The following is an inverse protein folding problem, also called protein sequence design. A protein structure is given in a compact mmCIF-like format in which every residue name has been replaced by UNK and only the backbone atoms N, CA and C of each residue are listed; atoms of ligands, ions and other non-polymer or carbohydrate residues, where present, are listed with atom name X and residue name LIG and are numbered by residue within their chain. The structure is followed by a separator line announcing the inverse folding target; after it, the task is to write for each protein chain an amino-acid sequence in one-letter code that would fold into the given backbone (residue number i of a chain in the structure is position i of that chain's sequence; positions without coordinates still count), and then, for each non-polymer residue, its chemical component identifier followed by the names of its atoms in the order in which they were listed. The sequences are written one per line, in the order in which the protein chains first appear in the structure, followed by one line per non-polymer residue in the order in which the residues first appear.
data_IF_593015164660
#
_entry.id   IF_593015164660
#
_cell.length_a   1.000
_cell.length_b   1.000
_cell.length_c   1.000
_cell.angle_alpha   90.00
_cell.angle_beta   90.00
_cell.angle_gamma   90.00
#
_symmetry.space_group_name_H-M   'P 1'
#
loop_
_entity.id
_entity.type
_entity.pdbx_description
1 polymer ?
#
# COMPACT_ATOMS: atom_id res chain seq x y z
N UNK A 1 -25.02 -27.55 -1.75
CA UNK A 1 -24.57 -27.05 -0.68
C UNK A 1 -23.47 -25.87 -0.62
N UNK A 2 -22.30 -26.18 -0.66
CA UNK A 2 -21.45 -25.04 -0.67
C UNK A 2 -21.55 -23.40 -1.09
N UNK A 3 -22.08 -23.35 -2.35
CA UNK A 3 -22.46 -22.14 -2.96
C UNK A 3 -23.39 -21.46 -2.42
N UNK A 4 -24.46 -22.06 -2.06
CA UNK A 4 -25.52 -21.63 -0.85
C UNK A 4 -25.01 -20.55 -0.16
N UNK A 5 -24.29 -21.67 0.85
CA UNK A 5 -23.31 -20.83 2.41
C UNK A 5 -22.37 -19.89 2.04
N UNK A 6 -21.53 -19.63 0.58
CA UNK A 6 -20.56 -18.97 0.34
C UNK A 6 -21.21 -17.57 -0.02
N UNK A 7 -22.87 -17.64 -0.55
CA UNK A 7 -23.63 -16.72 -1.02
C UNK A 7 -24.13 -15.92 0.29
N UNK A 8 -24.27 -16.93 1.63
CA UNK A 8 -25.27 -16.04 2.70
C UNK A 8 -23.99 -15.90 3.58
N UNK A 9 -22.91 -16.10 3.72
CA UNK A 9 -21.86 -15.88 4.30
C UNK A 9 -21.19 -14.52 3.47
N UNK A 10 -21.50 -14.21 2.42
CA UNK A 10 -21.17 -13.01 1.87
C UNK A 10 -22.42 -12.00 2.39
N UNK A 11 -23.78 -12.33 2.31
CA UNK A 11 -24.55 -11.36 2.72
C UNK A 11 -24.44 -10.97 4.30
N UNK A 12 -24.04 -12.05 5.14
CA UNK A 12 -23.79 -11.76 6.47
C UNK A 12 -22.31 -10.57 6.82
N UNK A 13 -21.22 -11.05 5.73
CA UNK A 13 -20.34 -10.09 5.97
C UNK A 13 -20.67 -8.47 5.54
N UNK A 14 -21.83 -8.50 4.57
CA UNK A 14 -22.31 -6.96 4.47
C UNK A 14 -23.29 -6.50 5.25
N UNK A 15 -24.27 -7.19 6.06
CA UNK A 15 -25.04 -6.83 7.15
C UNK A 15 -23.98 -6.46 8.34
N UNK A 16 -22.85 -6.95 8.26
CA UNK A 16 -21.78 -6.78 9.36
C UNK A 16 -20.61 -5.34 9.21
N UNK A 17 -21.07 -4.81 8.03
CA UNK A 17 -20.34 -3.60 7.17
C UNK A 17 -19.09 -3.42 7.33
N UNK A 18 -19.00 -4.90 6.47
CA UNK A 18 -17.20 -5.07 5.46
C UNK A 18 -17.37 -4.54 4.47
N UNK A 19 -16.38 -3.49 4.33
CA UNK A 19 -15.98 -3.29 2.49
C UNK A 19 -15.96 -3.96 1.75
N UNK A 20 -16.60 -3.81 0.57
CA UNK A 20 -16.87 -4.23 -0.46
C UNK A 20 -15.30 -5.34 -0.82
N UNK A 21 -14.32 -4.99 -0.67
CA UNK A 21 -12.97 -5.06 -0.85
C UNK A 21 -12.98 -6.44 0.01
N UNK A 22 -13.09 -6.61 1.36
CA UNK A 22 -12.91 -6.87 2.86
C UNK A 22 -13.62 -8.44 2.22
N UNK A 23 -15.34 -8.07 1.78
CA UNK A 23 -15.73 -9.01 1.47
C UNK A 23 -15.34 -10.25 0.34
N UNK A 24 -14.98 -9.60 -1.01
CA UNK A 24 -14.12 -10.21 -1.92
C UNK A 24 -12.93 -11.01 -1.03
N UNK A 25 -12.10 -10.61 -0.11
CA UNK A 25 -10.75 -11.66 0.09
C UNK A 25 -11.04 -12.76 0.96
N UNK A 26 -12.45 -12.62 2.22
CA UNK A 26 -12.67 -13.21 3.22
C UNK A 26 -13.94 -14.44 2.34
N UNK A 27 -14.54 -13.78 1.38
CA UNK A 27 -15.42 -15.07 0.62
C UNK A 27 -14.29 -16.03 -0.12
N UNK A 28 -13.20 -15.07 -0.77
CA UNK A 28 -12.51 -16.23 -1.23
C UNK A 28 -11.70 -17.23 -0.35
N UNK A 29 -11.52 -16.50 0.58
CA UNK A 29 -10.44 -17.31 1.29
C UNK A 29 -11.14 -18.66 1.93
N UNK A 30 -12.92 -18.38 2.06
CA UNK A 30 -13.84 -19.32 2.53
C UNK A 30 -13.68 -20.71 1.33
N UNK A 31 -14.28 -19.47 0.05
CA UNK A 31 -13.84 -20.47 -0.90
C UNK A 31 -12.95 -22.08 -0.92
N UNK A 32 -11.61 -20.75 -1.02
CA UNK A 32 -10.42 -21.72 -1.28
C UNK A 32 -10.17 -22.96 -0.14
N UNK A 33 -10.79 -22.64 1.42
CA UNK A 33 -10.79 -23.92 2.29
C UNK A 33 -11.85 -24.92 1.98
N UNK A 34 -12.98 -24.70 1.43
CA UNK A 34 -14.39 -25.07 1.10
C UNK A 34 -13.46 -26.41 0.07
N UNK A 35 -12.83 -25.91 -0.85
CA UNK A 35 -12.27 -26.57 -1.84
C UNK A 35 -11.43 -27.63 -1.76
N UNK A 36 -10.19 -27.34 -0.32
CA UNK A 36 -9.34 -28.12 0.00
C UNK A 36 -10.10 -28.67 1.19
N UNK A 37 -11.29 -28.76 1.79
CA UNK A 37 -11.81 -29.60 2.57
C UNK A 37 -12.68 -30.62 1.78
N UNK A 38 -13.57 -30.34 0.60
CA UNK A 38 -13.97 -31.46 -0.42
C UNK A 38 -12.69 -32.29 -1.34
N UNK A 39 -11.77 -31.50 -1.37
CA UNK A 39 -10.79 -32.93 -1.75
C UNK A 39 -10.33 -34.16 -0.66
N UNK A 40 -10.41 -33.72 0.31
CA UNK A 40 -9.93 -34.44 1.28
C UNK A 40 -10.96 -35.34 2.01
N UNK A 41 -12.44 -35.05 1.72
CA UNK A 41 -13.48 -36.09 2.06
C UNK A 41 -14.20 -35.52 3.15
N UNK A 42 -13.71 -34.25 3.31
CA UNK A 42 -14.49 -33.39 4.43
C UNK A 42 -15.16 -32.46 4.34
N UNK A 43 -15.98 -31.59 5.27
CA UNK A 43 -16.83 -30.19 5.07
C UNK A 43 -16.20 -29.10 6.06
N UNK A 44 -16.50 -27.78 6.14
CA UNK A 44 -16.08 -27.49 6.99
C UNK A 44 -16.99 -27.31 8.13
N UNK A 45 -17.85 -27.88 7.84
CA UNK A 45 -18.88 -28.46 9.03
C UNK A 45 -18.38 -28.69 10.27
N UNK A 46 -17.82 -30.39 9.61
CA UNK A 46 -17.36 -31.59 10.40
C UNK A 46 -16.06 -31.23 10.83
N UNK A 47 -15.12 -30.54 10.45
CA UNK A 47 -13.72 -29.92 10.34
C UNK A 47 -12.99 -30.26 11.56
N UNK A 48 -11.91 -30.60 12.12
CA UNK A 48 -11.60 -30.26 13.83
C UNK A 48 -10.77 -29.67 13.50
N UNK A 49 -9.51 -29.10 14.43
CA UNK A 49 -8.87 -28.59 15.11
C UNK A 49 -7.61 -29.28 14.97
N UNK A 50 -7.33 -30.46 14.03
CA UNK A 50 -6.02 -31.19 13.84
C UNK A 50 -5.91 -31.29 12.62
N UNK A 51 -7.27 -31.18 11.39
CA UNK A 51 -7.39 -31.08 10.46
C UNK A 51 -7.03 -29.37 9.66
N UNK A 52 -7.83 -28.76 10.64
CA UNK A 52 -7.18 -27.45 10.38
C UNK A 52 -5.38 -27.17 10.55
N UNK A 53 -4.62 -27.64 11.18
CA UNK A 53 -3.71 -27.54 11.47
C UNK A 53 -2.92 -28.31 10.02
N UNK A 54 -3.41 -29.46 9.56
CA UNK A 54 -2.72 -29.82 8.25
C UNK A 54 -2.99 -29.05 6.86
N UNK A 55 -4.11 -28.12 7.17
CA UNK A 55 -4.49 -26.97 6.44
C UNK A 55 -3.62 -25.96 6.74
N UNK A 56 -2.59 -25.30 7.26
CA UNK A 56 -1.65 -24.73 8.25
C UNK A 56 -0.47 -25.36 7.63
N UNK A 57 -0.19 -26.37 7.17
CA UNK A 57 1.17 -27.47 6.73
C UNK A 57 0.97 -26.91 5.33
N UNK A 58 -0.07 -26.96 4.77
CA UNK A 58 -0.62 -27.35 2.89
C UNK A 58 -0.22 -25.45 2.91
N UNK A 59 -0.65 -24.78 3.58
CA UNK A 59 -0.44 -23.23 2.94
C UNK A 59 0.90 -22.68 3.09
N UNK A 60 2.09 -23.72 4.42
CA UNK A 60 3.08 -23.43 4.27
C UNK A 60 4.36 -24.25 3.02
N UNK A 61 3.73 -24.96 2.80
CA UNK A 61 4.08 -26.07 1.61
C UNK A 61 3.67 -24.90 0.46
N UNK A 62 3.03 -24.08 0.26
CA UNK A 62 2.48 -23.40 -0.80
C UNK A 62 3.46 -22.18 -0.89
N UNK A 63 4.33 -21.99 0.03
CA UNK A 63 5.38 -21.07 0.11
C UNK A 63 4.68 -19.80 1.16
N UNK A 64 3.97 -19.58 1.40
CA UNK A 64 3.13 -18.88 1.95
C UNK A 64 3.77 -18.35 3.59
N UNK A 65 4.15 -17.00 3.57
CA UNK A 65 5.01 -16.62 5.07
C UNK A 65 4.03 -16.74 5.87
N UNK A 66 4.47 -16.68 7.05
CA UNK A 66 4.15 -16.58 8.67
C UNK A 66 2.68 -15.63 8.48
N UNK A 67 2.76 -14.04 8.13
CA UNK A 67 2.02 -13.05 8.15
C UNK A 67 0.92 -13.29 7.48
N UNK A 68 1.18 -14.12 5.99
CA UNK A 68 0.22 -14.44 4.93
C UNK A 68 -0.81 -15.50 5.57
N UNK A 69 0.00 -16.37 6.07
CA UNK A 69 -0.82 -17.26 6.72
C UNK A 69 -1.65 -17.11 8.06
N UNK A 70 -1.66 -16.10 8.67
CA UNK A 70 -2.20 -15.64 10.11
C UNK A 70 -3.35 -14.66 9.47
N UNK A 71 -2.98 -13.79 8.39
CA UNK A 71 -4.27 -13.09 7.31
C UNK A 71 -5.30 -14.23 7.02
N UNK A 72 -5.07 -15.29 6.14
CA UNK A 72 -5.54 -15.85 5.87
C UNK A 72 -6.94 -16.37 6.98
N UNK A 73 -6.16 -17.06 8.09
CA UNK A 73 -6.86 -17.51 9.54
C UNK A 73 -7.19 -16.86 9.78
N UNK A 74 -7.22 -15.19 10.16
CA UNK A 74 -8.34 -14.40 10.44
C UNK A 74 -9.70 -14.34 9.35
N UNK A 75 -8.99 -14.31 8.55
CA UNK A 75 -10.44 -14.86 7.26
C UNK A 75 -11.54 -16.19 7.38
N UNK A 76 -10.61 -17.07 7.46
CA UNK A 76 -11.13 -18.36 8.26
C UNK A 76 -12.00 -18.04 9.60
N UNK A 77 -11.30 -17.69 10.95
CA UNK A 77 -11.84 -17.39 11.88
C UNK A 77 -13.56 -16.90 11.80
N UNK A 78 -13.54 -15.27 10.54
CA UNK A 78 -14.59 -15.18 10.17
C UNK A 78 -15.49 -16.37 9.61
N UNK A 79 -15.43 -17.12 8.83
CA UNK A 79 -16.10 -18.01 8.36
C UNK A 79 -16.77 -19.11 9.21
N UNK A 80 -15.79 -19.41 10.20
CA UNK A 80 -16.13 -20.20 11.30
C UNK A 80 -16.86 -19.62 12.10
N UNK A 81 -16.74 -18.65 12.41
CA UNK A 81 -17.80 -17.99 13.60
C UNK A 81 -19.33 -17.56 12.78
N UNK A 82 -19.10 -17.34 11.60
CA UNK A 82 -20.48 -17.09 10.63
C UNK A 82 -21.04 -18.52 10.76
N UNK A 83 -20.26 -20.15 10.69
CA UNK A 83 -20.96 -21.08 10.62
C UNK A 83 -21.83 -21.25 11.83
N UNK A 84 -20.55 -20.93 13.16
CA UNK A 84 -20.93 -21.10 14.36
C UNK A 84 -22.85 -20.11 14.61
N UNK A 85 -22.77 -18.87 14.30
CA UNK A 85 -24.11 -18.09 14.53
C UNK A 85 -25.10 -19.19 13.61
N UNK A 86 -24.79 -19.46 12.21
CA UNK A 86 -25.90 -19.87 11.90
C UNK A 86 -26.05 -21.47 12.23
N UNK A 87 -25.84 -21.84 13.18
CA UNK A 87 -25.53 -23.63 13.60
C UNK A 87 -25.44 -24.50 12.87
N UNK A 88 -24.71 -24.51 11.97
CA UNK A 88 -24.01 -24.94 11.34
C UNK A 88 -22.80 -26.12 11.78
N UNK A 89 -22.28 -25.51 13.05
CA UNK A 89 -21.50 -26.05 13.94
C UNK A 89 -21.13 -25.16 15.04
N UNK A 90 -20.58 -26.30 16.20
CA UNK A 90 -20.56 -25.56 17.56
C UNK A 90 -19.79 -24.90 18.37
N UNK A 91 -18.38 -25.10 17.67
CA UNK A 91 -17.26 -24.10 17.81
C UNK A 91 -16.69 -23.38 16.69
N UNK A 92 -15.53 -22.59 17.22
CA UNK A 92 -14.84 -22.37 15.73
C UNK A 92 -13.36 -23.17 16.39
N UNK A 93 -12.84 -24.14 15.54
CA UNK A 93 -11.77 -24.84 15.56
C UNK A 93 -10.47 -24.11 15.66
N UNK A 94 -10.28 -22.91 15.08
CA UNK A 94 -9.24 -22.12 15.11
C UNK A 94 -9.25 -20.48 15.71
N UNK A 95 -10.55 -20.60 16.98
CA UNK A 95 -10.55 -19.14 17.47
C UNK A 95 -9.36 -18.03 17.37
N UNK A 96 -8.58 -18.91 18.33
CA UNK A 96 -7.34 -18.67 19.10
C UNK A 96 -6.05 -18.79 18.21
N UNK A 97 -6.10 -19.34 17.44
CA UNK A 97 -5.02 -20.07 16.77
C UNK A 97 -4.02 -19.28 15.40
N UNK A 98 -2.85 -18.69 16.38
CA UNK A 98 -2.05 -17.48 15.76
C UNK A 98 -0.70 -18.67 15.95
N UNK A 99 -0.19 -18.31 14.55
CA UNK A 99 1.36 -19.13 14.03
C UNK A 99 1.88 -17.60 14.68
N UNK A 100 2.68 -18.47 15.99
CA UNK A 100 3.85 -17.22 16.26
C UNK A 100 5.54 -17.03 15.65
N UNK A 101 5.90 -16.06 15.14
CA UNK A 101 7.17 -15.91 14.30
C UNK A 101 7.78 -15.15 15.13
N UNK A 102 8.86 -14.73 14.73
CA UNK A 102 9.90 -13.27 14.64
C UNK A 102 9.14 -12.02 13.84
N UNK A 103 9.26 -11.21 14.96
CA UNK A 103 8.54 -10.17 13.96
C UNK A 103 9.84 -9.54 13.07
N UNK A 104 9.59 -9.67 11.67
CA UNK A 104 9.91 -9.45 10.80
C UNK A 104 9.53 -8.14 10.45
N UNK A 105 10.68 -7.26 11.55
CA UNK A 105 10.98 -6.37 11.03
C UNK A 105 11.63 -5.96 9.32
N UNK A 106 11.04 -5.22 8.68
CA UNK A 106 11.30 -4.91 7.34
C UNK A 106 11.94 -3.80 7.47
N UNK A 107 13.43 -3.83 8.27
CA UNK A 107 14.10 -2.78 7.97
C UNK A 107 14.18 -2.46 6.16
N UNK A 108 13.87 -1.66 5.50
CA UNK A 108 14.16 -0.66 4.34
C UNK A 108 15.54 -0.25 4.41
N UNK A 109 16.23 -0.40 3.70
CA UNK A 109 17.58 -0.18 2.82
C UNK A 109 16.87 1.75 2.74
N UNK A 110 17.08 2.44 3.60
CA UNK A 110 16.88 4.32 3.77
C UNK A 110 17.47 4.40 2.35
N UNK A 111 16.52 5.52 1.57
CA UNK A 111 17.65 6.18 0.77
C UNK A 111 18.14 7.59 1.61
N UNK A 112 19.12 8.37 1.03
CA UNK A 112 19.91 9.24 1.44
C UNK A 112 19.13 11.02 1.12
N UNK A 113 19.20 11.88 2.13
CA UNK A 113 18.57 12.85 1.17
C UNK A 113 19.27 13.02 -0.61
N UNK A 114 20.42 12.98 -1.04
CA UNK A 114 20.86 13.11 -1.86
C UNK A 114 20.58 12.07 -2.90
N UNK A 115 20.54 11.01 -2.43
CA UNK A 115 19.94 9.78 -3.29
C UNK A 115 18.04 10.37 -3.66
N UNK A 116 17.08 10.58 -3.00
CA UNK A 116 15.92 11.13 -2.88
C UNK A 116 16.05 12.55 -4.22
N UNK A 117 16.65 13.12 -3.68
CA UNK A 117 17.15 14.55 -5.40
C UNK A 117 17.55 13.94 -6.17
N UNK A 118 18.61 12.66 -6.53
CA UNK A 118 18.76 12.41 -7.50
C UNK A 118 17.85 11.24 -7.94
N UNK A 119 16.89 10.76 -7.52
CA UNK A 119 16.00 10.21 -8.53
C UNK A 119 14.96 11.17 -8.97
N UNK A 120 14.91 12.31 -8.24
CA UNK A 120 13.72 13.43 -9.16
C UNK A 120 14.75 14.30 -10.45
N UNK A 121 16.03 14.59 -10.21
CA UNK A 121 16.83 15.28 -11.04
C UNK A 121 16.94 14.20 -12.28
N UNK A 122 17.38 13.03 -11.88
CA UNK A 122 17.66 12.34 -13.10
C UNK A 122 16.94 11.34 -13.74
N UNK A 123 15.60 11.82 -13.47
CA UNK A 123 14.20 11.57 -14.25
C UNK A 123 14.01 12.12 -15.43
N UNK A 124 14.54 11.48 -16.70
CA UNK A 124 14.45 12.36 -17.96
C UNK A 124 13.32 12.05 -18.30
N UNK A 125 13.18 13.34 -19.05
CA UNK A 125 11.23 13.22 -19.88
C UNK A 125 11.63 13.29 -20.85
N UNK A 126 12.90 13.54 -22.22
CA UNK A 126 12.83 13.62 -23.13
C UNK A 126 13.67 12.09 -24.24
N UNK A 127 13.79 11.72 -23.35
CA UNK A 127 14.50 10.26 -23.51
C UNK A 127 13.37 8.91 -23.17
N UNK A 128 12.61 9.14 -24.30
CA UNK A 128 11.51 7.99 -23.92
C UNK A 128 11.49 6.94 -24.69
N UNK A 129 11.44 5.66 -24.51
CA UNK A 129 11.72 4.44 -24.84
C UNK A 129 11.23 3.97 -26.45
N UNK A 130 10.21 5.03 -27.09
CA UNK A 130 9.39 5.23 -27.79
C UNK A 130 9.01 6.51 -28.12
N UNK A 131 9.92 7.53 -28.91
CA UNK A 131 9.88 8.68 -28.90
C UNK A 131 8.38 9.32 -29.57
N UNK A 132 7.13 9.26 -29.29
CA UNK A 132 6.26 9.69 -29.41
C UNK A 132 5.83 10.67 -28.44
N UNK A 133 4.71 11.67 -28.67
CA UNK A 133 4.20 12.94 -28.72
C UNK A 133 3.23 11.98 -26.77
N UNK A 134 2.67 11.04 -26.67
CA UNK A 134 1.96 10.63 -26.22
C UNK A 134 3.00 10.21 -24.64
N UNK A 135 4.22 9.56 -24.96
CA UNK A 135 5.22 9.13 -23.91
C UNK A 135 5.74 9.94 -23.43
N UNK A 136 6.23 11.54 -23.91
CA UNK A 136 7.15 12.57 -23.60
C UNK A 136 5.97 13.30 -22.57
N UNK A 137 4.83 13.26 -23.02
CA UNK A 137 3.57 13.74 -22.09
C UNK A 137 3.33 12.85 -20.55
N UNK A 138 3.56 11.50 -20.72
CA UNK A 138 3.45 10.53 -19.91
C UNK A 138 4.84 10.18 -18.79
N UNK A 139 6.02 11.18 -19.22
CA UNK A 139 7.10 10.94 -18.92
C UNK A 139 7.14 12.49 -17.74
N UNK A 140 6.72 13.57 -18.44
CA UNK A 140 6.14 14.52 -17.89
C UNK A 140 5.29 15.21 -16.40
N UNK A 141 4.39 13.67 -16.56
CA UNK A 141 3.52 12.83 -15.18
C UNK A 141 4.15 12.63 -14.22
N UNK A 142 5.17 11.69 -15.01
CA UNK A 142 5.93 10.81 -14.09
C UNK A 142 6.94 11.80 -13.36
N UNK A 143 7.54 12.19 -13.50
CA UNK A 143 8.40 13.38 -13.28
C UNK A 143 7.94 13.88 -11.96
N UNK A 144 6.62 14.60 -12.08
CA UNK A 144 5.69 15.21 -11.23
C UNK A 144 5.61 14.08 -10.21
N UNK A 145 5.14 13.22 -10.34
CA UNK A 145 5.13 12.17 -9.39
C UNK A 145 6.18 11.86 -8.46
N UNK A 146 6.82 12.12 -9.27
CA UNK A 146 8.40 11.51 -8.82
C UNK A 146 8.79 12.72 -8.01
N UNK A 147 8.26 13.49 -8.01
CA UNK A 147 8.61 14.74 -6.80
C UNK A 147 7.75 14.92 -5.99
N UNK A 148 6.53 14.76 -5.91
CA UNK A 148 5.27 14.46 -4.75
C UNK A 148 5.78 13.10 -3.51
N UNK A 149 6.26 12.06 -4.55
CA UNK A 149 7.01 11.09 -3.85
C UNK A 149 8.53 11.49 -2.77
N UNK A 150 8.59 11.92 -3.49
CA UNK A 150 10.28 12.65 -2.96
C UNK A 150 10.43 13.58 -1.97
N UNK A 151 9.75 14.75 -2.59
CA UNK A 151 9.73 15.75 -1.71
C UNK A 151 8.42 15.98 -0.82
N UNK A 152 7.51 15.56 -0.59
CA UNK A 152 5.67 15.30 -0.13
C UNK A 152 5.51 14.43 0.44
N UNK A 153 6.39 12.89 0.24
CA UNK A 153 6.11 11.41 0.32
C UNK A 153 5.11 11.28 0.63
N UNK A 154 4.37 11.27 -0.22
CA UNK A 154 2.80 10.96 -0.23
C UNK A 154 2.53 9.39 -0.90
N UNK A 155 1.90 8.40 0.22
CA UNK A 155 1.35 7.31 0.00
C UNK A 155 0.79 6.77 -1.80
N UNK A 156 0.48 5.67 -2.14
CA UNK A 156 0.66 5.08 -3.17
C UNK A 156 -1.14 5.66 -3.05
N UNK A 157 -2.12 5.70 -2.62
CA UNK A 157 -3.36 5.55 -2.00
C UNK A 157 -3.42 7.18 -2.30
N UNK A 158 -2.46 8.37 -1.88
CA UNK A 158 -3.21 9.31 -1.88
C UNK A 158 -2.91 10.34 -3.29
N UNK A 159 -2.36 9.51 -4.29
CA UNK A 159 -2.58 9.94 -5.70
C UNK A 159 -3.78 9.54 -5.96
N UNK A 160 -4.10 8.80 -5.38
CA UNK A 160 -5.72 8.08 -5.65
C UNK A 160 -6.89 9.15 -5.48
N UNK A 161 -6.81 10.39 -4.88
CA UNK A 161 -7.50 11.08 -3.80
C UNK A 161 -7.50 12.67 -4.40
N UNK A 162 -6.00 12.98 -5.32
CA UNK A 162 -5.97 13.78 -5.92
C UNK A 162 -7.12 14.33 -6.82
N UNK A 163 -7.30 15.91 -6.57
CA UNK A 163 -8.48 16.29 -7.52
C UNK A 163 -7.64 17.74 -7.79
N UNK A 164 -7.89 18.48 -9.32
CA UNK A 164 -7.06 19.56 -9.43
C UNK A 164 -7.91 20.50 -8.68
N UNK A 165 -8.68 20.83 -7.50
CA UNK A 165 -9.12 21.27 -6.97
C UNK A 165 -8.23 21.38 -5.53
N UNK A 166 -7.72 20.45 -5.17
CA UNK A 166 -6.08 20.15 -4.33
C UNK A 166 -4.97 21.50 -4.62
N UNK A 167 -4.82 21.50 -6.09
CA UNK A 167 -3.88 21.99 -6.32
C UNK A 167 -3.64 23.41 -6.46
N UNK A 168 -3.66 24.05 -5.42
CA UNK A 168 -3.24 25.51 -4.77
C UNK A 168 -1.90 26.27 -5.63
N UNK A 169 -1.76 26.56 -6.94
CA UNK A 169 -0.95 26.92 -6.95
C UNK A 169 -0.49 28.18 -6.78
N UNK A 170 -1.14 29.02 -6.77
CA UNK A 170 -1.11 30.24 -6.07
C UNK A 170 -0.82 30.25 -4.82
N UNK A 171 -0.52 29.66 -4.16
CA UNK A 171 -0.23 29.80 -2.40
C UNK A 171 1.22 28.20 -2.70
N UNK A 172 1.47 28.14 -3.66
CA UNK A 172 2.57 26.68 -3.77
C UNK A 172 1.98 26.00 -3.15
N UNK A 173 0.93 25.29 -2.73
CA UNK A 173 0.36 24.69 -1.83
C UNK A 173 -0.11 22.95 -2.45
N UNK A 174 0.00 22.09 -2.04
CA UNK A 174 -0.79 20.89 -2.59
C UNK A 174 -1.83 20.01 -1.53
N UNK A 175 -3.36 20.26 -1.13
CA UNK A 175 -3.89 19.69 -0.46
C UNK A 175 -4.36 18.23 -0.20
N UNK A 176 -4.26 17.40 0.54
CA UNK A 176 -4.35 16.08 0.68
C UNK A 176 -5.64 15.44 1.64
N UNK A 177 -6.25 15.02 0.79
CA UNK A 177 -7.66 14.88 1.65
C UNK A 177 -7.54 13.62 2.46
N UNK A 178 -8.11 13.74 3.55
CA UNK A 178 -8.28 12.30 5.01
C UNK A 178 -8.74 11.25 3.74
N UNK A 179 -8.38 10.49 4.78
CA UNK A 179 -8.46 8.61 4.33
C UNK A 179 -8.70 7.90 5.55
N UNK A 180 -9.76 6.78 5.19
CA UNK A 180 -9.67 6.00 6.41
C UNK A 180 -8.98 5.72 7.77
N UNK A 181 -7.44 5.99 7.48
CA UNK A 181 -6.24 5.72 7.80
C UNK A 181 -5.17 6.62 7.85
N UNK A 182 -5.99 7.79 7.72
CA UNK A 182 -4.55 9.10 7.12
C UNK A 182 -5.24 10.34 7.14
N UNK A 183 -5.43 11.76 7.89
CA UNK A 183 -5.96 12.55 8.29
C UNK A 183 -5.32 13.86 6.76
N UNK A 184 -6.40 14.53 6.56
CA UNK A 184 -5.80 15.92 5.96
C UNK A 184 -5.29 16.45 6.01
N UNK A 185 -4.24 16.74 5.05
CA UNK A 185 -3.22 18.30 5.13
C UNK A 185 -2.81 18.72 4.05
N UNK A 186 -2.00 19.87 4.63
CA UNK A 186 -1.14 20.70 3.37
C UNK A 186 -0.05 20.89 3.62
N UNK A 187 0.76 20.46 2.34
CA UNK A 187 2.26 20.15 2.12
C UNK A 187 2.51 21.31 0.92
N UNK A 188 3.55 21.47 1.12
CA UNK A 188 4.35 22.92 0.86
C UNK A 188 4.96 22.03 -0.86
N UNK A 189 4.74 22.63 -1.83
CA UNK A 189 5.38 22.63 -3.39
C UNK A 189 6.94 23.09 -3.49
N UNK A 190 7.87 22.76 -4.04
CA UNK A 190 8.74 23.64 -4.14
C UNK A 190 8.73 24.48 -5.30
N UNK A 191 9.42 25.55 -5.70
CA UNK A 191 9.10 26.73 -7.02
C UNK A 191 9.05 25.76 -8.28
N UNK A 192 10.14 24.78 -8.36
CA UNK A 192 10.51 24.00 -9.53
C UNK A 192 8.89 23.34 -9.76
N UNK A 193 8.36 22.64 -8.51
CA UNK A 193 7.32 22.03 -9.08
C UNK A 193 6.22 22.54 -9.49
N UNK A 194 6.11 23.93 -9.00
CA UNK A 194 5.15 24.85 -9.31
C UNK A 194 4.96 25.01 -10.97
N UNK A 195 6.13 25.31 -11.49
CA UNK A 195 6.17 25.29 -12.98
C UNK A 195 5.46 23.86 -13.97
N UNK A 196 6.23 22.96 -13.27
CA UNK A 196 5.96 21.63 -14.02
C UNK A 196 4.35 21.13 -13.76
N UNK A 197 3.82 21.61 -12.64
CA UNK A 197 2.33 21.39 -12.35
C UNK A 197 1.61 22.21 -13.43
N UNK A 198 2.29 23.34 -13.59
CA UNK A 198 1.84 24.55 -14.72
C UNK A 198 1.35 24.06 -16.26
N UNK A 199 2.46 23.78 -16.08
CA UNK A 199 2.56 23.14 -17.74
C UNK A 199 1.36 21.63 -17.78
N UNK A 200 1.87 20.91 -16.56
CA UNK A 200 1.07 19.65 -16.62
C UNK A 200 -0.81 19.68 -16.67
N UNK A 201 -1.35 20.98 -15.86
CA UNK A 201 -2.49 20.98 -16.00
C UNK A 201 -2.88 21.09 -17.54
N UNK A 202 -2.27 22.29 -17.84
CA UNK A 202 -2.63 22.86 -18.98
C UNK A 202 -2.62 22.31 -20.04
N UNK A 203 -1.20 21.55 -20.51
CA UNK A 203 -1.00 20.73 -21.60
C UNK A 203 -0.93 19.76 -21.51
N UNK A 204 -0.32 18.80 -20.29
CA UNK A 204 0.10 17.22 -20.39
C UNK A 204 -1.29 17.01 -20.08
N UNK A 205 -1.68 17.64 -18.86
CA UNK A 205 -3.15 16.46 -18.37
C UNK A 205 -4.12 16.34 -19.24
N UNK A 206 -4.78 16.98 -20.67
CA UNK A 206 -5.74 17.27 -21.22
C UNK A 206 -5.31 16.24 -22.28
N UNK A 207 -4.11 15.71 -22.91
CA UNK A 207 -3.69 14.99 -23.39
C UNK A 207 -3.41 13.73 -23.28
N UNK A 208 -2.95 13.49 -22.16
CA UNK A 208 -3.09 11.96 -21.11
C UNK A 208 -4.78 11.85 -20.66
N UNK A 209 -5.58 12.80 -20.55
CA UNK A 209 -6.75 12.14 -20.00
C UNK A 209 -7.57 11.46 -21.04
N UNK A 210 -7.51 12.58 -22.63
CA UNK A 210 -7.76 11.35 -24.03
C UNK A 210 -8.39 10.28 -24.40
N UNK A 211 -7.02 9.47 -23.53
CA UNK A 211 -6.09 8.32 -23.63
C UNK A 211 -6.95 7.43 -23.01
N UNK A 212 -7.25 7.84 -21.40
CA UNK A 212 -8.19 6.98 -20.64
C UNK A 212 -9.11 6.40 -20.82
N UNK A 213 -8.96 5.32 -20.98
CA UNK A 213 -10.47 4.71 -21.34
C UNK A 213 -11.48 4.15 -20.21
N UNK A 214 -12.73 4.77 -19.71
CA UNK A 214 -13.45 5.06 -18.55
C UNK A 214 -13.22 5.81 -17.55
N UNK A 215 -12.87 6.76 -17.56
CA UNK A 215 -12.08 7.29 -16.37
C UNK A 215 -13.13 7.79 -14.88
N UNK A 216 -12.52 7.32 -13.71
CA UNK A 216 -13.08 7.10 -12.82
C UNK A 216 -13.47 8.61 -12.31
N UNK A 217 -13.09 9.88 -12.44
CA UNK A 217 -13.46 11.35 -12.20
C UNK A 217 -13.05 11.87 -13.26
N UNK A 218 -13.42 13.10 -13.84
CA UNK A 218 -12.70 13.86 -14.68
C UNK A 218 -12.10 14.81 -14.36
N UNK A 219 -11.94 15.23 -12.65
CA UNK A 219 -11.39 15.93 -11.65
C UNK A 219 -10.42 15.57 -10.92
N UNK A 220 -10.08 14.28 -11.54
CA UNK A 220 -8.64 13.86 -11.11
C UNK A 220 -7.41 14.50 -11.36
N UNK A 221 -6.56 14.59 -10.68
CA UNK A 221 -5.33 15.15 -10.58
C UNK A 221 -4.76 14.39 -11.60
N UNK A 222 -4.27 12.97 -11.65
CA UNK A 222 -3.68 12.39 -12.20
C UNK A 222 -4.35 10.79 -12.97
N UNK A 223 -5.20 11.32 -14.54
CA UNK A 223 -6.01 10.54 -14.59
C UNK A 223 -5.55 9.25 -15.03
N UNK A 224 -6.53 8.07 -14.58
CA UNK A 224 -6.40 6.70 -14.77
C UNK A 224 -7.73 6.31 -15.01
N UNK A 225 -8.13 4.85 -15.05
CA UNK A 225 -9.34 4.36 -15.25
C UNK A 225 -9.22 3.19 -14.30
N UNK A 226 -10.33 2.20 -14.31
CA UNK A 226 -10.38 1.35 -13.02
C UNK A 226 -8.86 0.82 -12.28
N UNK A 227 -8.07 0.64 -13.30
CA UNK A 227 -6.88 0.21 -12.40
C UNK A 227 -5.70 1.08 -12.20
N UNK A 228 -5.19 1.33 -11.46
CA UNK A 228 -4.08 2.29 -10.69
C UNK A 228 -2.97 1.80 -10.75
N UNK A 229 -2.24 1.46 -11.91
CA UNK A 229 -0.75 1.25 -11.74
C UNK A 229 0.41 1.87 -11.90
N UNK A 230 -0.06 3.26 -11.96
CA UNK A 230 0.74 4.64 -12.09
C UNK A 230 1.66 4.32 -11.39
N UNK A 231 1.79 4.24 -10.18
CA UNK A 231 3.40 4.28 -8.85
C UNK A 231 3.70 2.83 -9.60
N UNK A 232 2.94 1.84 -9.60
CA UNK A 232 3.97 0.92 -9.94
C UNK A 232 4.78 0.67 -10.31
N UNK A 233 4.18 1.02 -11.92
CA UNK A 233 5.15 1.52 -13.04
C UNK A 233 6.13 2.02 -12.63
N UNK A 234 6.31 3.35 -12.08
CA UNK A 234 6.78 4.21 -11.86
C UNK A 234 8.13 4.08 -11.13
N UNK A 235 7.96 3.03 -9.89
CA UNK A 235 8.68 2.49 -9.36
C UNK A 235 9.88 1.46 -9.92
N UNK A 236 9.09 0.70 -11.27
CA UNK A 236 10.51 0.15 -12.01
C UNK A 236 11.02 0.78 -12.48
N UNK A 237 10.86 1.89 -13.27
CA UNK A 237 11.54 2.97 -14.01
C UNK A 237 12.69 3.33 -12.56
N UNK A 238 12.29 3.82 -11.38
CA UNK A 238 12.80 4.43 -10.50
C UNK A 238 13.99 3.34 -10.00
N UNK A 239 13.98 2.16 -10.02
CA UNK A 239 14.99 0.78 -10.03
C UNK A 239 16.31 0.85 -10.71
N UNK A 240 15.71 1.39 -12.07
CA UNK A 240 16.97 1.87 -13.02
C UNK A 240 17.78 2.67 -12.70
N UNK A 241 17.19 3.61 -12.25
CA UNK A 241 17.96 5.10 -11.48
C UNK A 241 19.24 4.67 -10.52
N UNK A 242 18.40 3.80 -9.31
CA UNK A 242 19.07 3.49 -8.22
C UNK A 242 18.19 2.46 -7.58
N UNK A 243 19.34 0.89 -8.15
CA UNK A 243 18.90 -0.57 -7.67
C UNK A 243 18.65 -0.40 -6.23
N UNK A 244 18.82 0.55 -5.05
CA UNK A 244 18.45 0.37 -3.67
C UNK A 244 16.97 0.73 -3.69
N UNK A 245 16.10 1.37 -4.85
CA UNK A 245 14.46 1.55 -4.59
C UNK A 245 14.03 0.30 -4.92
N UNK A 246 13.27 -0.07 -3.74
CA UNK A 246 12.80 -1.17 -3.47
C UNK A 246 10.77 -0.87 -3.81
N UNK A 247 10.57 0.39 -3.40
CA UNK A 247 8.74 0.16 -3.41
C UNK A 247 8.63 2.01 -3.15
N UNK A 248 7.44 2.41 -3.18
CA UNK A 248 7.11 4.15 -2.53
C UNK A 248 7.20 3.60 -1.28
N UNK A 249 6.51 2.57 -0.70
CA UNK A 249 6.43 3.02 1.11
C UNK A 249 8.20 3.01 1.51
N UNK A 250 9.34 2.55 1.06
CA UNK A 250 10.90 3.05 1.15
C UNK A 250 11.37 4.51 0.55
N UNK A 251 10.21 4.62 -0.14
CA UNK A 251 10.68 6.32 -0.65
C UNK A 251 10.33 7.37 0.53
N UNK A 252 8.76 6.95 1.04
CA UNK A 252 7.80 7.66 1.89
C UNK A 252 8.70 7.57 2.83
N UNK A 253 9.15 6.33 3.48
CA UNK A 253 9.79 6.56 4.67
C UNK A 253 10.90 6.97 5.11
N UNK A 254 11.63 7.00 4.01
CA UNK A 254 13.28 8.12 3.79
C UNK A 254 12.69 9.41 4.18
N UNK A 255 11.63 9.77 3.14
CA UNK A 255 11.14 11.02 3.47
C UNK A 255 11.11 11.23 5.04
N UNK A 256 10.02 10.41 5.10
CA UNK A 256 9.35 10.72 6.92
C UNK A 256 11.04 10.91 8.07
N UNK A 257 11.78 9.67 7.68
CA UNK A 257 13.06 10.01 8.95
C UNK A 257 13.51 10.83 8.45
N UNK A 258 13.83 11.98 7.47
CA UNK A 258 14.77 13.10 6.85
C UNK A 258 13.71 14.46 7.49
N UNK A 259 12.10 14.02 7.68
CA UNK A 259 11.53 15.01 8.23
C UNK A 259 11.88 14.98 10.06
N UNK A 260 11.64 13.64 10.38
CA UNK A 260 12.05 13.56 12.23
C UNK A 260 13.18 14.45 12.05
N UNK A 261 14.44 14.09 11.39
CA UNK A 261 15.61 15.03 11.12
C UNK A 261 15.39 16.67 11.60
N UNK A 262 14.62 16.90 10.87
CA UNK A 262 14.77 18.72 11.12
C UNK A 262 13.37 19.35 11.79
N UNK A 263 12.40 18.45 12.33
CA UNK A 263 10.94 18.96 12.74
C UNK A 263 10.50 18.12 13.92
N UNK A 264 9.93 18.24 14.94
CA UNK A 264 9.14 17.59 15.73
C UNK A 264 8.43 16.67 15.48
N UNK A 265 8.37 15.28 16.44
CA UNK A 265 6.81 14.09 16.04
C UNK A 265 5.72 14.63 15.32
N UNK A 266 5.59 16.04 16.02
CA UNK A 266 4.05 16.20 16.18
C UNK A 266 3.76 17.07 14.51
N UNK A 267 4.46 17.54 14.42
CA UNK A 267 4.82 18.23 12.74
C UNK A 267 5.22 17.14 11.57
N UNK A 268 5.75 16.57 12.20
CA UNK A 268 5.91 15.11 11.48
C UNK A 268 4.29 14.44 11.21
N UNK A 269 4.46 14.13 12.17
CA UNK A 269 2.49 13.44 12.15
C UNK A 269 1.96 13.97 11.07
N UNK A 270 1.74 15.28 11.26
CA UNK A 270 1.05 16.03 9.96
C UNK A 270 1.33 16.31 8.78
N UNK A 271 2.39 16.18 8.71
CA UNK A 271 3.23 16.20 7.02
C UNK A 271 2.92 14.74 6.67
N UNK A 272 3.11 13.84 7.66
CA UNK A 272 2.74 12.27 6.60
C UNK A 272 1.16 12.08 6.98
N UNK A 273 0.56 12.66 7.49
CA UNK A 273 -1.07 12.51 7.37
C UNK A 273 -1.45 10.92 8.57
N UNK A 274 -0.37 10.92 9.21
CA UNK A 274 -0.69 9.74 10.14
C UNK A 274 -1.76 10.22 11.30
N UNK A 275 -2.92 9.33 11.04
CA UNK A 275 -4.31 9.75 12.47
C UNK A 275 -3.22 9.33 13.92
N UNK A 276 -2.47 8.16 14.28
CA UNK A 276 -2.06 8.29 15.58
C UNK A 276 -0.53 8.77 15.66
N UNK A 277 0.60 8.77 16.40
CA UNK A 277 1.28 9.43 16.47
C UNK A 277 2.10 8.45 16.74
N UNK A 278 2.03 7.02 17.02
CA UNK A 278 2.53 5.57 17.42
C UNK A 278 2.66 5.20 15.65
N UNK A 279 2.32 5.87 14.82
CA UNK A 279 2.81 5.17 13.54
C UNK A 279 3.99 6.33 12.72
N UNK A 280 4.11 7.45 13.58
CA UNK A 280 5.38 8.40 13.18
C UNK A 280 6.67 8.01 14.32
N UNK A 281 6.27 7.40 15.20
CA UNK A 281 7.05 6.99 16.40
C UNK A 281 7.94 5.65 15.91
N UNK A 282 7.35 4.79 15.19
CA UNK A 282 7.44 3.21 14.42
C UNK A 282 8.95 4.17 13.33
N UNK A 283 8.80 5.10 12.83
CA UNK A 283 10.25 5.62 12.46
C UNK A 283 11.08 5.62 12.84
N UNK A 284 11.35 6.38 14.68
CA UNK A 284 12.41 6.83 15.18
C UNK A 284 12.59 5.59 15.59
N UNK A 285 11.90 4.49 16.15
CA UNK A 285 12.64 2.83 16.52
C UNK A 285 13.40 2.73 15.16
N UNK A 286 12.46 2.02 14.05
CA UNK A 286 13.26 1.65 12.78
C UNK A 286 14.53 2.26 12.89
N UNK A 287 14.90 3.53 12.88
CA UNK A 287 16.24 3.97 12.80
C UNK A 287 17.11 3.87 13.54
N UNK A 288 17.08 4.33 15.19
CA UNK A 288 18.17 3.88 16.34
C UNK A 288 18.10 2.35 16.34
N UNK A 289 16.90 1.18 15.77
CA UNK A 289 17.28 -0.21 15.85
C UNK A 289 18.26 -0.76 14.49
N UNK A 290 18.10 0.32 13.43
CA UNK A 290 18.95 -0.23 12.11
C UNK A 290 20.35 0.93 12.53
N UNK A 291 20.89 2.09 12.69
CA UNK A 291 21.50 2.24 13.56
C UNK A 291 22.45 1.06 14.83
N UNK A 292 21.81 0.23 15.70
CA UNK A 292 22.22 -0.56 16.46
C UNK A 292 23.00 -1.67 16.13
N UNK A 293 22.19 -2.35 15.00
CA UNK A 293 22.53 -3.21 13.88
C UNK A 293 23.64 -3.11 12.77
N UNK A 294 24.03 -1.74 12.52
CA UNK A 294 25.22 -1.31 11.72
C UNK A 294 26.45 -1.29 12.64
N UNK A 295 26.41 -0.50 14.17
CA UNK A 295 27.46 -0.51 15.04
C UNK A 295 27.69 -2.24 15.59
N UNK A 296 26.88 -2.86 15.81
CA UNK A 296 26.74 -4.19 15.94
C UNK A 296 27.83 -5.07 14.54
N UNK A 297 27.51 -5.12 14.01
CA UNK A 297 27.76 -5.24 12.45
C UNK A 297 29.33 -4.84 12.23
N UNK A 298 29.59 -3.71 12.65
CA UNK A 298 31.01 -3.17 12.51
C UNK A 298 31.92 -3.13 13.50
N UNK A 299 31.10 -2.98 14.99
CA UNK A 299 32.05 -3.54 15.82
C UNK A 299 33.54 -4.18 15.81
N UNK A 300 34.82 -3.61 15.91
CA UNK A 300 36.01 -4.56 15.29
C UNK A 300 36.29 -5.78 16.88
N UNK A 301 35.29 -5.35 17.97
CA UNK A 301 35.57 -6.54 18.88
C UNK A 301 34.35 -7.48 19.22
N UNK A 302 34.66 -9.20 18.24
CA UNK A 302 33.60 -9.80 18.32
C UNK A 302 34.76 -11.24 18.35
#
# INVERSE_FOLDING_TARGET
MNKQIEERFTTYLQTAGYTEKTIKSKTRQAVLFNQWCKKRGTSPEAIDYKSCLKYIEYLKGKGNSKKTINHKLTHLRNYFTYLVIESYRLDNPIENTIIRGEKTQSYYTLLTRDELEDLYYSFETDKVLHDNAYNKMAAKRDKIVVGLLVYQGLDTKDFRGLRLEHLKLNQGKLYVPSRRRSNARTLELKPWQMMEFMEYVNTVRPVLFRKVKNPVDYQQLFPYGEQFTLISVLIKKLKKYNHKVTSAKQIRASVIIHWLAQHNLRTVQYMAGHKHICSTEKYVQDDLESLHDMVDNFHPIS
#
